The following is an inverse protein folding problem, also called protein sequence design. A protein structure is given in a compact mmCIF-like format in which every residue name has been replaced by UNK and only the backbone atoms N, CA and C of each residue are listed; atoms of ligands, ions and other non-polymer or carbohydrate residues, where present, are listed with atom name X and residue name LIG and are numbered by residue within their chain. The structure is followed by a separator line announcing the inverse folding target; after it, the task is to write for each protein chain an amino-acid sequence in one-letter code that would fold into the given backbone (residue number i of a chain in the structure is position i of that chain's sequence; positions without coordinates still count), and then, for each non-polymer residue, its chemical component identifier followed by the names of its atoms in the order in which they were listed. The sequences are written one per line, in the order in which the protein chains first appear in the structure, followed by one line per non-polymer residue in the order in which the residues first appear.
data_IF_438213524611
#
_entry.id   IF_438213524611
#
_cell.length_a   1.000
_cell.length_b   1.000
_cell.length_c   1.000
_cell.angle_alpha   90.00
_cell.angle_beta   90.00
_cell.angle_gamma   90.00
#
_symmetry.space_group_name_H-M   'P 1'
#
loop_
_entity.id
_entity.type
_entity.pdbx_description
1 polymer ?
#
# COMPACT_ATOMS: atom_id res chain seq x y z
N UNK A 1 -17.24 1.32 0.56
CA UNK A 1 -16.78 1.99 1.89
C UNK A 1 -17.88 3.74 1.54
N UNK A 2 -19.00 3.54 2.60
CA UNK A 2 -20.20 4.65 1.95
C UNK A 2 -19.92 6.04 2.45
N UNK A 3 -20.30 7.04 1.62
CA UNK A 3 -19.68 8.58 1.81
C UNK A 3 -20.25 9.24 2.80
N UNK A 4 -21.48 8.11 3.14
CA UNK A 4 -22.32 8.79 4.98
C UNK A 4 -21.55 8.32 5.57
N UNK A 5 -20.52 6.93 5.42
CA UNK A 5 -19.88 6.69 6.98
C UNK A 5 -18.41 8.10 6.89
N UNK A 6 -18.01 7.90 6.06
CA UNK A 6 -16.33 9.04 5.91
C UNK A 6 -17.30 10.11 6.45
N UNK A 7 -18.41 11.08 6.56
CA UNK A 7 -18.63 11.71 6.68
C UNK A 7 -19.14 12.41 8.23
N UNK A 8 -19.53 11.13 8.39
CA UNK A 8 -19.92 11.02 10.33
C UNK A 8 -18.81 10.49 11.01
N UNK A 9 -17.03 9.84 10.51
CA UNK A 9 -16.45 10.34 11.09
C UNK A 9 -15.54 11.59 11.23
N UNK A 10 -16.10 12.32 10.08
CA UNK A 10 -15.19 13.62 10.07
C UNK A 10 -16.16 14.19 10.94
N UNK A 11 -17.25 14.36 10.97
CA UNK A 11 -18.31 15.18 12.27
C UNK A 11 -18.29 14.96 13.41
N UNK A 12 -17.28 13.28 13.69
CA UNK A 12 -17.09 12.95 15.26
C UNK A 12 -15.63 13.79 15.29
N UNK A 13 -15.26 14.20 14.18
CA UNK A 13 -13.79 15.04 14.63
C UNK A 13 -12.37 14.19 14.25
N UNK A 14 -12.56 12.78 13.31
CA UNK A 14 -11.63 11.44 13.08
C UNK A 14 -11.30 12.11 11.46
N UNK A 15 -10.03 11.30 11.11
CA UNK A 15 -9.34 11.68 9.76
C UNK A 15 -9.58 9.71 9.29
N UNK A 16 -10.15 9.66 8.02
CA UNK A 16 -10.13 8.77 7.45
C UNK A 16 -8.89 8.28 6.64
N UNK A 17 -8.60 7.18 7.09
CA UNK A 17 -7.51 6.23 5.59
C UNK A 17 -8.33 5.52 5.57
N UNK A 18 -7.69 4.94 4.03
CA UNK A 18 -8.15 3.50 3.53
C UNK A 18 -6.84 2.99 3.58
N UNK A 19 -6.62 1.44 3.18
CA UNK A 19 -5.76 0.34 2.60
C UNK A 19 -6.94 -0.05 1.88
N UNK A 20 -6.42 -0.14 0.15
CA UNK A 20 -7.65 -0.61 -0.88
C UNK A 20 -6.69 -1.50 -1.93
N UNK A 21 -6.68 -2.39 -2.43
CA UNK A 21 -6.13 -3.10 -3.88
C UNK A 21 -6.11 -2.28 -5.03
N UNK A 22 -7.27 -1.24 -4.59
CA UNK A 22 -7.21 -0.21 -5.86
C UNK A 22 -7.99 -0.30 -7.02
N UNK A 23 -8.87 -1.63 -7.11
CA UNK A 23 -9.86 -2.64 -7.77
C UNK A 23 -11.17 -1.70 -8.21
N UNK A 24 -11.28 -0.50 -6.98
CA UNK A 24 -12.43 0.58 -6.69
C UNK A 24 -11.86 1.92 -6.63
N UNK A 25 -12.91 2.55 -7.31
CA UNK A 25 -12.34 4.69 -6.47
C UNK A 25 -13.41 4.64 -5.42
N UNK A 26 -12.57 4.87 -4.43
CA UNK A 26 -13.13 5.42 -2.72
C UNK A 26 -13.77 6.13 -3.22
N UNK A 27 -15.30 6.79 -2.13
CA UNK A 27 -16.02 7.55 -1.89
C UNK A 27 -14.91 8.55 -1.95
N UNK A 28 -15.70 10.15 -1.81
CA UNK A 28 -14.41 11.11 -1.80
C UNK A 28 -14.58 11.60 -0.53
N UNK A 29 -13.57 12.88 -0.03
CA UNK A 29 -12.88 13.03 1.24
C UNK A 29 -12.50 11.97 2.41
N UNK A 30 -11.59 11.10 1.52
CA UNK A 30 -10.15 10.64 2.18
C UNK A 30 -9.48 11.01 2.39
N UNK A 31 -9.07 10.62 3.63
CA UNK A 31 -7.95 11.88 4.00
C UNK A 31 -6.68 11.10 3.74
N UNK A 32 -6.87 10.04 4.04
CA UNK A 32 -5.63 9.36 3.12
C UNK A 32 -5.67 8.06 2.61
N UNK A 33 -5.21 7.74 1.46
CA UNK A 33 -5.72 6.53 0.22
C UNK A 33 -4.32 5.83 0.21
N UNK A 34 -3.81 4.65 0.93
CA UNK A 34 -3.04 3.73 0.96
C UNK A 34 -3.60 2.74 -0.30
N UNK A 35 -2.54 2.23 -1.46
CA UNK A 35 -3.15 1.25 -2.27
C UNK A 35 -2.11 0.30 -2.14
N UNK A 36 -2.91 -0.90 -2.19
CA UNK A 36 -1.64 -1.83 -2.23
C UNK A 36 -2.41 -2.61 -4.08
N UNK A 37 -1.53 -2.62 -4.82
CA UNK A 37 -2.00 -3.73 -6.34
C UNK A 37 -2.19 -5.02 -5.72
N UNK A 38 -2.89 -5.60 -6.29
CA UNK A 38 -2.68 -7.38 -6.32
C UNK A 38 -2.26 -8.03 -7.95
N UNK A 39 -1.26 -8.77 -7.95
CA UNK A 39 -1.10 -9.17 -9.46
C UNK A 39 -2.25 -9.89 -10.07
N UNK A 40 -2.07 -9.89 -11.02
CA UNK A 40 -3.71 -10.26 -11.90
C UNK A 40 -5.19 -9.67 -12.05
N UNK A 41 -4.69 -8.18 -11.44
CA UNK A 41 -5.90 -7.40 -11.46
C UNK A 41 -5.48 -5.87 -11.60
N UNK A 42 -7.29 -5.79 -12.30
CA UNK A 42 -7.12 -4.20 -13.10
C UNK A 42 -6.94 -3.28 -11.68
N UNK A 43 -5.93 -2.55 -11.83
CA UNK A 43 -5.51 -0.85 -11.06
C UNK A 43 -6.54 -0.04 -11.72
N UNK A 44 -7.51 0.30 -11.16
CA UNK A 44 -8.56 1.74 -11.60
C UNK A 44 -7.83 3.01 -10.70
N UNK A 45 -7.48 2.66 -9.20
CA UNK A 45 -6.77 3.66 -8.44
C UNK A 45 -5.80 3.85 -9.02
N UNK A 46 -5.27 5.02 -9.70
CA UNK A 46 -3.80 5.22 -9.91
C UNK A 46 -3.33 6.40 -9.58
N UNK A 47 -3.49 6.76 -8.28
CA UNK A 47 -3.38 8.00 -7.67
C UNK A 47 -3.73 8.00 -5.64
N UNK A 48 -2.97 8.51 -5.38
CA UNK A 48 -3.62 8.56 -3.64
C UNK A 48 -2.39 9.60 -3.28
N UNK A 49 -1.77 9.01 -1.76
CA UNK A 49 -0.67 9.30 -0.44
C UNK A 49 0.00 8.48 -0.82
N UNK A 50 -0.40 7.17 -0.62
CA UNK A 50 1.01 5.81 -0.53
C UNK A 50 0.36 4.78 -1.44
N UNK A 51 1.37 4.13 -2.36
CA UNK A 51 1.06 3.34 -2.96
C UNK A 51 2.92 2.59 -2.21
N UNK A 52 1.75 0.91 -2.03
CA UNK A 52 2.27 -0.16 -1.09
C UNK A 52 2.45 -1.63 -1.43
N UNK A 53 3.46 -1.64 -2.18
CA UNK A 53 3.66 -2.99 -3.08
C UNK A 53 3.85 -4.14 -2.13
N UNK A 54 3.31 -5.31 -2.26
CA UNK A 54 3.66 -6.79 -1.47
C UNK A 54 4.72 -7.19 -2.42
N UNK A 55 5.83 -7.67 -1.78
CA UNK A 55 7.17 -7.65 -2.81
C UNK A 55 8.01 -8.96 -2.13
N UNK A 56 8.27 -10.11 -3.17
CA UNK A 56 8.20 -10.00 -4.55
C UNK A 56 6.58 -10.51 -4.65
N UNK A 57 5.84 -10.27 -5.96
CA UNK A 57 4.74 -11.01 -6.15
C UNK A 57 5.11 -11.13 -8.18
N UNK A 58 4.81 -12.52 -8.43
CA UNK A 58 4.60 -12.65 -9.65
C UNK A 58 3.71 -11.94 -10.58
N UNK A 59 3.94 -11.30 -11.46
CA UNK A 59 3.08 -10.40 -12.79
C UNK A 59 3.15 -9.52 -11.85
N UNK A 60 3.52 -8.24 -10.91
CA UNK A 60 3.28 -7.52 -10.38
C UNK A 60 4.92 -6.94 -10.03
N UNK A 61 5.40 -6.55 -10.64
CA UNK A 61 7.08 -6.30 -10.31
C UNK A 61 6.59 -4.57 -10.38
N UNK A 62 7.70 -4.50 -9.17
CA UNK A 62 7.47 -2.66 -8.88
C UNK A 62 7.68 -1.67 -10.28
N UNK A 63 8.33 -1.92 -11.12
CA UNK A 63 8.29 -0.61 -12.44
C UNK A 63 7.29 -0.48 -13.42
N UNK A 64 6.25 -1.46 -12.87
CA UNK A 64 4.58 -1.10 -13.54
C UNK A 64 4.24 -0.01 -12.89
N UNK A 65 3.95 0.44 -11.72
CA UNK A 65 3.58 1.35 -11.12
C UNK A 65 4.81 2.36 -10.46
N UNK A 66 5.93 2.62 -10.82
CA UNK A 66 7.07 3.69 -10.10
C UNK A 66 6.36 5.22 -10.90
N UNK A 67 5.75 4.89 -11.90
CA UNK A 67 5.08 6.58 -13.03
C UNK A 67 3.45 6.92 -12.10
N UNK A 68 3.29 6.25 -11.51
CA UNK A 68 2.06 6.61 -11.02
C UNK A 68 1.62 7.93 -9.87
N UNK A 69 0.63 8.16 -9.67
CA UNK A 69 0.48 9.70 -8.75
C UNK A 69 0.35 9.46 -7.18
N UNK A 70 1.12 8.80 -7.13
CA UNK A 70 1.27 8.73 -5.70
C UNK A 70 2.69 9.59 -4.71
N UNK A 71 2.52 10.10 -3.30
CA UNK A 71 3.21 10.71 -2.88
C UNK A 71 4.36 9.80 -2.19
N UNK A 72 4.15 8.99 -1.96
CA UNK A 72 4.96 7.82 -1.63
C UNK A 72 4.89 6.13 -2.10
N UNK A 73 6.15 5.85 -2.22
CA UNK A 73 6.27 4.70 -2.71
C UNK A 73 7.12 3.42 -1.42
N UNK A 74 5.90 2.36 -1.23
CA UNK A 74 6.44 1.52 -0.24
C UNK A 74 6.38 0.06 -0.93
N UNK A 75 7.68 -0.74 -0.43
CA UNK A 75 8.05 -1.94 -0.72
C UNK A 75 7.68 -2.45 0.76
N UNK A 76 6.67 -3.37 0.43
CA UNK A 76 6.26 -4.27 1.86
C UNK A 76 6.53 -5.74 1.68
N UNK A 77 7.55 -6.48 2.79
CA UNK A 77 7.88 -7.91 2.33
C UNK A 77 6.73 -8.30 2.62
N UNK A 78 6.41 -9.61 1.60
CA UNK A 78 5.66 -10.47 1.45
C UNK A 78 5.64 -11.57 2.60
N UNK A 79 4.00 -11.92 3.39
CA UNK A 79 4.40 -12.43 5.10
C UNK A 79 4.41 -13.86 4.47
N UNK A 80 4.92 -14.60 5.73
CA UNK A 80 4.77 -16.10 5.36
C UNK A 80 6.48 -17.03 5.66
N UNK A 81 6.39 -18.29 4.94
CA UNK A 81 7.71 -19.08 5.46
C UNK A 81 8.60 -18.17 4.88
N UNK A 82 8.51 -17.88 4.07
CA UNK A 82 9.54 -17.09 3.41
C UNK A 82 9.86 -15.30 3.99
N UNK A 83 9.32 -15.13 5.04
CA UNK A 83 9.72 -13.82 5.31
C UNK A 83 10.74 -13.43 5.54
N UNK A 84 12.10 -13.75 5.95
CA UNK A 84 13.30 -13.49 5.55
C UNK A 84 13.85 -13.12 4.54
N UNK A 85 13.77 -14.11 3.83
CA UNK A 85 14.21 -13.69 2.07
C UNK A 85 13.56 -12.94 1.57
N UNK A 86 11.91 -12.71 1.47
CA UNK A 86 11.23 -12.02 0.96
C UNK A 86 11.93 -10.02 1.47
N UNK A 87 12.14 -10.30 2.63
CA UNK A 87 12.72 -8.80 3.68
C UNK A 87 13.86 -8.32 2.96
N UNK A 88 14.66 -9.03 2.99
CA UNK A 88 16.08 -9.34 1.55
C UNK A 88 16.23 -8.64 0.64
N UNK A 89 15.02 -9.32 0.16
CA UNK A 89 14.79 -9.02 -1.20
C UNK A 89 14.01 -7.70 -1.79
N UNK A 90 13.55 -7.10 -0.65
CA UNK A 90 12.64 -6.10 -0.45
C UNK A 90 13.82 -4.91 -0.46
N UNK A 91 14.86 -5.08 0.65
CA UNK A 91 16.09 -4.23 1.29
C UNK A 91 16.52 -3.95 0.27
N UNK A 92 17.33 -4.83 -0.38
CA UNK A 92 18.19 -5.01 -1.87
C UNK A 92 17.17 -3.91 -2.94
N UNK A 93 15.90 -4.17 -3.29
CA UNK A 93 15.64 -3.30 -4.56
C UNK A 93 15.23 -2.11 -3.90
N UNK A 94 15.21 -1.48 -2.75
CA UNK A 94 14.75 0.17 -2.01
C UNK A 94 16.30 0.54 -2.16
N UNK A 95 17.50 -0.50 -2.07
CA UNK A 95 18.73 0.44 -1.81
C UNK A 95 19.18 0.49 -3.32
N UNK A 96 19.14 -0.60 -4.32
CA UNK A 96 19.13 -0.04 -5.69
C UNK A 96 17.84 0.57 -6.24
N UNK A 97 16.70 1.22 -5.66
CA UNK A 97 16.13 2.38 -6.56
C UNK A 97 15.53 3.25 -5.55
N UNK A 98 16.16 4.17 -5.19
CA UNK A 98 15.73 5.29 -3.72
C UNK A 98 14.57 5.82 -3.53
N UNK A 99 13.46 5.67 -4.95
CA UNK A 99 12.38 6.13 -4.57
C UNK A 99 11.54 5.12 -3.83
N UNK A 100 11.73 3.80 -3.77
CA UNK A 100 11.09 3.05 -2.77
C UNK A 100 11.36 2.89 -1.26
N UNK A 101 10.48 2.88 -0.50
CA UNK A 101 10.62 2.49 1.03
C UNK A 101 10.29 1.41 1.44
N UNK A 102 11.24 0.95 2.09
CA UNK A 102 10.76 -0.25 3.11
C UNK A 102 9.48 0.07 4.11
N UNK A 103 8.63 -0.98 3.89
CA UNK A 103 7.24 -0.97 5.03
C UNK A 103 7.31 -2.16 5.34
N UNK A 104 8.12 -2.52 7.00
CA UNK A 104 7.36 -3.29 7.81
C UNK A 104 6.45 -3.76 8.57
N UNK A 105 5.90 -4.63 8.56
CA UNK A 105 4.54 -5.48 9.35
C UNK A 105 4.90 -4.79 10.99
N UNK A 106 5.39 -3.89 11.42
CA UNK A 106 5.23 -3.60 12.90
C UNK A 106 4.73 -4.58 14.21
N UNK A 107 3.22 -4.80 13.95
CA UNK A 107 2.32 -4.77 14.30
C UNK A 107 2.43 -6.82 14.66
N UNK A 108 2.88 -7.52 13.70
CA UNK A 108 3.76 -8.69 13.44
C UNK A 108 4.67 -8.76 14.36
N UNK A 109 5.94 -7.94 14.08
CA UNK A 109 7.04 -8.09 14.93
C UNK A 109 6.86 -7.68 16.41
N UNK A 110 5.92 -7.26 16.31
CA UNK A 110 5.69 -6.42 18.07
C UNK A 110 5.18 -7.56 18.55
N UNK A 111 4.29 -8.09 18.18
CA UNK A 111 3.11 -9.07 18.16
C UNK A 111 1.77 -8.17 19.14
N UNK A 112 1.35 -7.41 18.27
CA UNK A 112 -0.21 -6.53 18.68
C UNK A 112 -0.87 -6.51 17.77
N UNK A 113 -1.84 -6.03 18.44
CA UNK A 113 -3.49 -5.72 17.50
C UNK A 113 -3.38 -4.21 17.06
#
# INVERSE_FOLDING_TARGET
MDSILVETFHQAGFKVAIETNGTLKPPPNIDWICVSPKANTSLILNYGNELKLVFPQINSPPELFQNLDFQYFFIQPMSGKQLYNNTQLALDYCLKHPQWRISLQTHNILNIQ
#
